data_IF_575130264061
#
_entry.id   IF_575130264061
#
_cell.length_a   1.000
_cell.length_b   1.000
_cell.length_c   1.000
_cell.angle_alpha   90.00
_cell.angle_beta   90.00
_cell.angle_gamma   90.00
#
_symmetry.space_group_name_H-M   'P 1'
#
loop_
_entity.id
_entity.type
_entity.pdbx_description
1 polymer ?
#
# COMPACT_ATOMS: atom_id res chain seq x y z
N UNK A 1 3.12 14.92 2.74
CA UNK A 1 2.39 13.77 3.82
C UNK A 1 2.42 14.18 5.50
N UNK A 2 3.42 15.31 5.66
CA UNK A 2 3.30 15.74 7.11
C UNK A 2 1.65 16.39 7.70
N UNK A 3 1.62 17.35 6.57
CA UNK A 3 0.09 17.81 6.77
C UNK A 3 -1.33 17.13 6.38
N UNK A 4 -1.32 15.79 6.04
CA UNK A 4 -1.84 14.91 5.82
C UNK A 4 -3.07 14.53 6.87
N UNK A 5 -4.09 14.78 7.23
CA UNK A 5 -4.89 14.19 7.90
C UNK A 5 -5.35 12.59 7.61
N UNK A 6 -5.51 11.68 8.80
CA UNK A 6 -6.12 10.23 8.23
C UNK A 6 -7.45 10.34 9.09
N UNK A 7 -8.43 10.26 8.18
CA UNK A 7 -9.61 10.35 8.45
C UNK A 7 -10.27 9.26 7.99
N UNK A 8 -10.83 8.50 9.35
CA UNK A 8 -11.44 6.99 9.06
C UNK A 8 -12.89 7.41 8.96
N UNK A 9 -13.45 8.12 8.50
CA UNK A 9 -14.92 8.53 8.22
C UNK A 9 -15.84 8.46 9.22
N UNK A 10 -17.30 9.14 9.03
CA UNK A 10 -18.05 8.83 10.20
C UNK A 10 -18.23 7.24 11.24
N UNK A 11 -18.06 7.54 12.27
CA UNK A 11 -18.11 6.06 13.35
C UNK A 11 -16.43 5.43 12.98
N UNK A 12 -15.93 5.99 12.67
CA UNK A 12 -14.36 5.38 12.95
C UNK A 12 -14.18 5.28 14.01
N UNK A 13 -13.54 4.23 14.68
CA UNK A 13 -12.78 4.01 16.04
C UNK A 13 -11.65 5.54 16.20
N UNK A 14 -11.36 5.90 17.37
CA UNK A 14 -10.18 6.74 17.55
C UNK A 14 -9.16 6.10 17.70
N UNK A 15 -7.96 6.76 16.70
CA UNK A 15 -6.72 6.30 16.66
C UNK A 15 -5.73 6.63 17.77
N UNK A 16 -5.15 5.13 18.39
CA UNK A 16 -4.06 4.65 19.36
C UNK A 16 -3.93 5.84 19.40
N UNK A 17 -3.14 7.30 20.02
CA UNK A 17 -2.09 8.25 19.97
C UNK A 17 -0.34 7.18 20.58
N UNK A 18 -0.42 6.39 20.97
CA UNK A 18 0.53 5.40 20.94
C UNK A 18 1.63 4.31 19.97
N UNK A 19 0.38 4.45 18.99
CA UNK A 19 0.70 3.28 17.94
C UNK A 19 1.80 4.04 17.00
N UNK A 20 2.61 2.50 16.44
CA UNK A 20 3.54 2.72 15.91
C UNK A 20 4.78 3.48 16.39
N UNK A 21 5.39 4.26 14.98
CA UNK A 21 6.69 5.01 15.48
C UNK A 21 6.76 6.29 16.25
N UNK A 22 7.41 6.33 17.13
CA UNK A 22 7.22 7.51 18.07
C UNK A 22 7.55 8.83 17.28
N UNK A 23 7.32 10.04 17.48
CA UNK A 23 7.57 11.18 17.13
C UNK A 23 7.23 11.36 15.51
N UNK A 24 6.58 10.58 14.83
CA UNK A 24 5.82 10.52 13.52
C UNK A 24 4.36 10.62 13.52
N UNK A 25 3.97 11.87 12.52
CA UNK A 25 2.56 11.56 12.16
C UNK A 25 2.16 10.56 11.93
N UNK A 26 0.17 10.63 11.98
CA UNK A 26 -0.45 9.20 11.28
C UNK A 26 -0.37 8.79 10.06
N UNK A 27 -0.50 10.21 9.35
CA UNK A 27 0.48 9.59 8.06
C UNK A 27 1.29 9.78 7.14
N UNK A 28 2.75 9.88 8.13
CA UNK A 28 3.35 9.42 7.79
C UNK A 28 3.54 8.12 8.43
N UNK A 29 3.27 7.52 9.70
CA UNK A 29 3.17 6.27 9.88
C UNK A 29 2.81 5.44 9.15
N UNK A 30 1.41 5.71 8.22
CA UNK A 30 0.85 5.26 7.15
C UNK A 30 1.53 5.45 5.57
N UNK A 31 1.86 6.30 5.07
CA UNK A 31 2.43 6.70 3.85
C UNK A 31 3.78 6.26 3.51
N UNK A 32 4.63 6.91 5.00
CA UNK A 32 5.94 6.98 4.88
C UNK A 32 7.02 5.73 5.36
N UNK A 33 5.86 5.16 6.34
CA UNK A 33 6.96 3.84 6.95
C UNK A 33 6.72 2.59 7.70
N UNK A 34 7.76 2.10 7.06
CA UNK A 34 7.38 0.32 7.85
C UNK A 34 6.94 0.11 8.74
N UNK A 35 5.94 -1.28 8.68
CA UNK A 35 4.85 -2.23 9.31
C UNK A 35 5.18 -3.16 9.69
N UNK A 36 4.89 -3.43 11.23
CA UNK A 36 5.16 -4.97 11.22
C UNK A 36 3.83 -5.82 12.05
N UNK A 37 2.93 -6.38 11.68
CA UNK A 37 1.86 -6.77 12.23
C UNK A 37 1.58 -8.26 12.19
N UNK A 38 0.70 -8.29 13.39
CA UNK A 38 0.36 -9.25 13.93
C UNK A 38 -1.00 -9.80 13.47
N UNK A 39 -0.84 -10.91 12.20
CA UNK A 39 -2.48 -11.26 11.08
C UNK A 39 -3.18 -12.23 12.14
N UNK A 40 -2.39 -13.57 12.63
CA UNK A 40 -2.77 -14.42 13.01
C UNK A 40 -1.76 -15.17 14.69
N UNK A 41 -2.47 -15.37 15.36
CA UNK A 41 -1.82 -15.75 17.00
C UNK A 41 -2.48 -17.08 17.25
N UNK A 42 -1.67 -18.03 17.46
CA UNK A 42 -2.24 -19.58 18.00
C UNK A 42 -1.61 -20.07 18.93
N UNK A 43 -2.31 -20.01 20.07
CA UNK A 43 -1.49 -21.09 21.29
C UNK A 43 -2.42 -22.10 21.64
N UNK A 44 -2.38 -23.61 22.19
CA UNK A 44 -2.64 -24.47 22.39
C UNK A 44 -3.81 -25.12 20.88
N UNK A 45 -5.14 -25.59 21.54
CA UNK A 45 -6.34 -25.78 20.50
C UNK A 45 -7.68 -24.91 20.65
N UNK A 46 -8.20 -24.46 20.32
CA UNK A 46 -8.98 -23.24 20.83
C UNK A 46 -10.63 -24.32 20.44
N UNK A 47 -10.48 -25.41 20.04
CA UNK A 47 -12.15 -26.34 19.93
C UNK A 47 -11.24 -27.21 20.65
N UNK A 48 -10.48 -27.38 21.25
CA UNK A 48 -10.59 -28.80 22.49
C UNK A 48 -9.24 -28.64 23.37
N UNK A 49 -9.94 -27.57 24.17
CA UNK A 49 -8.74 -27.01 25.38
C UNK A 49 -8.12 -28.02 26.14
N UNK A 50 -7.25 -28.09 26.48
CA UNK A 50 -6.85 -29.25 27.85
C UNK A 50 -6.35 -28.81 28.85
N UNK A 51 -6.31 -28.52 29.59
CA UNK A 51 -5.80 -28.41 31.10
C UNK A 51 -3.63 -28.72 31.28
N UNK A 52 -3.59 -27.94 30.22
CA UNK A 52 -1.93 -27.79 30.46
C UNK A 52 -1.39 -26.80 29.63
N UNK A 53 -0.26 -26.55 30.31
CA UNK A 53 0.37 -25.31 29.09
C UNK A 53 0.98 -25.71 27.52
N UNK A 54 0.34 -25.03 26.51
CA UNK A 54 0.50 -25.51 25.24
C UNK A 54 2.28 -25.49 25.07
N UNK A 55 2.19 -26.48 24.47
CA UNK A 55 3.89 -26.68 24.10
C UNK A 55 4.38 -26.09 23.01
N UNK A 56 3.60 -25.22 22.50
CA UNK A 56 3.63 -24.47 21.00
C UNK A 56 3.03 -23.32 20.97
N UNK A 57 3.27 -22.20 20.36
CA UNK A 57 2.33 -21.00 19.93
C UNK A 57 2.80 -20.13 19.21
N UNK A 58 2.14 -19.94 17.84
CA UNK A 58 2.60 -19.83 16.43
C UNK A 58 1.72 -17.93 16.18
N UNK A 59 2.75 -17.14 15.65
CA UNK A 59 2.34 -15.63 15.58
C UNK A 59 2.65 -15.88 13.74
N UNK A 60 1.47 -15.39 12.59
CA UNK A 60 1.52 -15.48 11.75
C UNK A 60 1.92 -13.96 11.75
N UNK A 61 2.49 -13.20 10.60
CA UNK A 61 3.42 -11.92 11.17
C UNK A 61 3.33 -11.40 9.38
N UNK A 62 3.08 -10.13 9.21
CA UNK A 62 3.29 -9.43 7.80
C UNK A 62 4.28 -7.98 8.21
N UNK A 63 5.22 -8.10 7.20
CA UNK A 63 6.19 -6.51 7.24
C UNK A 63 5.62 -6.16 6.13
N UNK A 64 4.68 -4.95 6.23
CA UNK A 64 5.13 -3.66 4.87
C UNK A 64 5.88 -2.84 5.14
N UNK A 65 6.78 -3.01 3.67
CA UNK A 65 8.17 -1.77 4.03
C UNK A 65 8.26 -1.00 2.83
N UNK A 66 8.71 0.16 2.78
CA UNK A 66 8.88 1.02 1.80
C UNK A 66 9.95 0.97 0.86
N UNK A 67 10.49 1.96 -0.05
CA UNK A 67 11.57 1.72 -1.27
C UNK A 67 12.94 1.60 -0.14
N UNK A 68 14.26 0.95 -0.32
CA UNK A 68 15.21 1.32 0.30
C UNK A 68 14.95 0.23 1.14
N UNK A 69 14.42 -0.66 1.49
CA UNK A 69 14.57 -1.95 2.55
C UNK A 69 15.04 -3.08 1.99
N UNK A 70 16.17 -3.53 2.66
CA UNK A 70 16.50 -5.31 2.42
C UNK A 70 15.35 -5.97 2.84
N UNK A 71 14.45 -6.58 1.95
CA UNK A 71 13.41 -8.04 2.70
C UNK A 71 14.31 -9.11 2.76
N UNK A 72 15.42 -9.28 2.25
CA UNK A 72 16.17 -10.51 2.86
C UNK A 72 17.21 -10.49 4.14
N UNK A 73 16.87 -9.19 4.82
CA UNK A 73 17.06 -9.23 5.75
C UNK A 73 16.23 -8.97 6.90
N UNK A 74 15.06 -9.40 6.87
CA UNK A 74 14.07 -9.03 7.66
C UNK A 74 14.17 -10.32 9.04
N UNK A 75 14.03 -12.04 7.90
CA UNK A 75 14.57 -12.47 9.11
C UNK A 75 15.57 -12.87 10.06
N UNK A 76 17.04 -12.45 9.57
CA UNK A 76 18.55 -12.40 9.79
C UNK A 76 18.29 -11.03 11.32
N UNK A 77 17.44 -9.98 10.78
CA UNK A 77 16.90 -9.00 11.93
C UNK A 77 16.10 -9.55 12.68
N UNK A 78 15.34 -10.44 12.49
CA UNK A 78 14.06 -10.87 13.33
C UNK A 78 14.73 -11.96 14.71
N UNK A 79 15.99 -12.66 14.13
CA UNK A 79 16.73 -13.51 14.87
C UNK A 79 17.31 -12.65 15.48
N UNK A 80 18.36 -11.74 15.57
CA UNK A 80 19.11 -11.02 16.10
C UNK A 80 18.57 -10.40 17.24
N UNK A 81 17.20 -9.68 17.14
CA UNK A 81 16.21 -9.12 17.86
C UNK A 81 15.52 -10.01 18.63
N UNK A 82 15.29 -11.27 18.54
CA UNK A 82 14.67 -11.90 19.87
C UNK A 82 16.07 -12.50 20.77
N UNK A 83 17.16 -12.70 20.08
CA UNK A 83 18.33 -13.44 20.82
C UNK A 83 18.97 -11.94 21.92
N UNK A 84 18.68 -11.13 21.28
CA UNK A 84 19.05 -9.75 22.14
C UNK A 84 18.64 -9.33 23.24
N UNK A 85 16.94 -10.08 23.07
CA UNK A 85 16.01 -9.68 23.90
C UNK A 85 16.00 -11.01 25.16
N UNK A 86 16.51 -11.95 25.15
CA UNK A 86 16.26 -13.37 25.82
C UNK A 86 15.25 -14.45 24.73
N UNK A 87 15.01 -14.19 24.12
CA UNK A 87 13.99 -14.98 23.23
C UNK A 87 14.89 -15.94 22.24
N UNK A 88 15.65 -16.17 22.54
CA UNK A 88 16.30 -16.93 21.52
C UNK A 88 15.90 -18.73 21.01
N UNK A 89 14.50 -18.63 21.89
CA UNK A 89 14.40 -19.89 21.23
C UNK A 89 12.86 -19.74 20.56
N UNK A 90 12.64 -18.36 20.07
CA UNK A 90 11.67 -18.35 19.05
C UNK A 90 12.45 -18.15 17.51
N UNK A 91 12.00 -19.40 16.82
CA UNK A 91 12.30 -19.50 15.51
C UNK A 91 11.47 -18.50 14.63
N UNK A 92 12.05 -17.76 14.05
CA UNK A 92 11.27 -17.27 12.77
C UNK A 92 11.90 -17.43 11.37
N UNK A 93 11.04 -17.55 10.17
CA UNK A 93 10.73 -18.14 8.91
C UNK A 93 10.02 -17.32 8.05
N UNK A 94 10.35 -17.60 6.85
CA UNK A 94 9.22 -17.01 5.85
C UNK A 94 8.05 -17.60 5.57
N UNK A 95 7.02 -17.52 6.12
CA UNK A 95 5.40 -18.13 6.04
C UNK A 95 5.88 -18.87 4.13
N UNK A 96 6.05 -18.15 3.54
CA UNK A 96 5.65 -17.95 1.68
C UNK A 96 7.00 -17.71 1.27
N UNK A 97 6.97 -18.28 0.17
CA UNK A 97 8.02 -18.03 -0.83
C UNK A 97 8.03 -16.83 -1.83
N UNK A 98 8.77 -15.67 -1.90
CA UNK A 98 8.78 -14.40 -2.55
C UNK A 98 7.86 -13.39 -1.76
N UNK A 99 8.61 -12.14 -1.91
CA UNK A 99 7.55 -11.36 -1.75
C UNK A 99 8.03 -10.22 -2.59
N UNK A 100 6.88 -9.07 -2.74
CA UNK A 100 6.56 -8.42 -3.76
C UNK A 100 7.50 -7.26 -2.96
N UNK A 101 8.14 -6.48 -4.21
CA UNK A 101 9.17 -5.62 -3.48
C UNK A 101 8.49 -4.19 -3.60
N UNK A 102 8.80 -3.65 -2.93
CA UNK A 102 8.23 -1.61 -2.89
C UNK A 102 8.67 -1.11 -4.39
N UNK A 103 8.48 -0.33 -4.54
CA UNK A 103 8.61 0.85 -5.74
C UNK A 103 8.00 1.98 -5.70
N UNK A 104 9.05 2.51 -6.29
CA UNK A 104 8.13 4.44 -6.40
C UNK A 104 8.61 4.87 -7.60
N UNK A 105 8.03 5.84 -8.17
CA UNK A 105 8.33 6.51 -8.95
C UNK A 105 8.91 7.87 -8.46
N UNK A 106 9.78 8.61 -9.02
CA UNK A 106 9.74 10.28 -9.10
C UNK A 106 9.05 10.86 -8.75
N UNK A 107 8.34 12.15 -7.86
CA UNK A 107 7.55 13.18 -8.05
C UNK A 107 7.45 13.53 -9.34
N UNK A 108 9.08 14.28 -9.21
CA UNK A 108 9.15 15.21 -10.70
C UNK A 108 9.49 14.36 -11.95
N UNK A 109 8.93 13.07 -12.30
CA UNK A 109 8.89 12.75 -13.19
C UNK A 109 7.76 13.13 -14.11
N UNK A 110 7.61 13.42 -15.56
CA UNK A 110 6.98 13.74 -16.23
C UNK A 110 5.51 12.90 -16.18
N UNK A 111 5.10 11.86 -15.87
CA UNK A 111 3.99 11.23 -15.60
C UNK A 111 3.42 11.30 -14.75
N UNK A 112 4.38 11.70 -13.66
CA UNK A 112 3.89 12.19 -12.08
C UNK A 112 3.04 13.19 -12.45
N UNK A 113 3.99 14.17 -12.72
CA UNK A 113 3.50 16.02 -13.51
C UNK A 113 1.83 15.68 -14.28
N UNK A 114 1.85 14.85 -14.84
CA UNK A 114 1.02 14.77 -16.20
C UNK A 114 -0.22 14.95 -15.34
N UNK A 115 0.03 13.80 -14.34
CA UNK A 115 -1.44 12.83 -13.78
C UNK A 115 -2.21 13.63 -12.63
N UNK A 116 -1.08 14.49 -12.13
CA UNK A 116 -1.47 15.34 -11.33
C UNK A 116 -2.33 17.02 -11.91
N UNK A 117 -1.91 17.25 -12.80
CA UNK A 117 -1.99 18.46 -13.98
C UNK A 117 -3.67 18.18 -14.29
N UNK A 118 -3.92 16.57 -15.01
CA UNK A 118 -4.57 15.54 -15.35
C UNK A 118 -6.13 15.67 -14.15
N UNK A 119 -5.85 15.47 -12.84
CA UNK A 119 -6.63 15.52 -11.96
C UNK A 119 -6.90 16.30 -11.61
N UNK A 120 -5.92 17.72 -11.32
CA UNK A 120 -6.47 19.05 -11.22
C UNK A 120 -7.52 19.74 -12.14
N UNK A 121 -6.81 19.54 -13.31
CA UNK A 121 -7.86 19.70 -14.40
C UNK A 121 -9.27 19.48 -14.68
N UNK A 122 -9.11 17.92 -14.42
CA UNK A 122 -10.36 17.37 -14.24
C UNK A 122 -11.46 17.85 -13.04
N UNK A 123 -11.08 18.01 -11.37
CA UNK A 123 -11.47 17.67 -10.68
C UNK A 123 -11.71 19.20 -9.79
N UNK A 124 -11.17 20.30 -10.34
CA UNK A 124 -10.80 21.37 -9.59
C UNK A 124 -9.97 21.78 -8.38
N UNK A 125 -9.15 20.02 -8.03
CA UNK A 125 -8.62 20.32 -6.68
C UNK A 125 -7.34 19.51 -6.79
N UNK A 126 -6.48 19.97 -6.02
CA UNK A 126 -4.73 19.63 -6.06
C UNK A 126 -4.62 18.33 -5.52
N UNK A 127 -4.31 17.02 -6.12
CA UNK A 127 -4.56 15.69 -5.67
C UNK A 127 -3.19 15.67 -4.74
N UNK A 128 -3.22 15.08 -3.78
CA UNK A 128 -1.74 14.73 -2.32
C UNK A 128 -1.02 13.60 -3.77
N UNK A 129 0.06 14.01 -3.48
CA UNK A 129 0.77 12.73 -3.84
C UNK A 129 1.60 11.94 -3.07
N UNK A 130 1.55 10.95 -2.93
CA UNK A 130 1.87 9.91 -1.55
C UNK A 130 3.32 9.57 -1.99
N UNK A 131 3.73 8.97 -0.83
CA UNK A 131 5.22 8.40 -1.32
C UNK A 131 5.39 7.00 -1.32
N UNK A 132 3.86 6.82 -1.01
CA UNK A 132 3.85 4.94 -0.76
C UNK A 132 2.09 5.10 -0.36
N UNK A 133 1.88 3.69 -1.26
CA UNK A 133 0.31 3.41 -0.45
C UNK A 133 0.17 1.87 0.12
N UNK A 134 -0.39 1.31 1.17
CA UNK A 134 -0.31 0.50 1.96
C UNK A 134 -1.35 -1.11 1.27
N UNK A 135 -1.19 -0.44 -0.10
CA UNK A 135 -1.79 -1.57 -0.72
C UNK A 135 -0.34 -2.76 -1.22
N UNK A 136 -0.59 -3.87 -1.43
CA UNK A 136 0.73 -4.86 -2.22
C UNK A 136 0.01 -5.45 -3.68
N UNK A 137 0.70 -4.81 -4.50
CA UNK A 137 0.17 -4.93 -5.85
C UNK A 137 1.66 -5.39 -6.72
N UNK A 138 1.44 -6.28 -7.45
CA UNK A 138 2.74 -6.45 -8.06
C UNK A 138 3.55 -5.52 -9.15
N UNK A 139 3.67 -4.11 -8.69
CA UNK A 139 4.19 -2.86 -9.56
C UNK A 139 5.41 -3.29 -10.05
N UNK A 140 6.44 -4.04 -8.77
CA UNK A 140 7.71 -4.57 -9.10
C UNK A 140 7.79 -4.95 -10.75
N UNK A 141 7.42 -5.82 -10.93
CA UNK A 141 7.07 -6.37 -12.02
C UNK A 141 6.72 -4.94 -13.12
N UNK A 142 6.32 -4.13 -13.37
CA UNK A 142 5.97 -3.51 -14.08
C UNK A 142 7.10 -2.38 -13.83
N UNK A 143 7.66 -2.20 -12.89
CA UNK A 143 8.63 -0.83 -12.51
C UNK A 143 9.97 -1.07 -12.86
N UNK A 144 10.48 -2.51 -12.40
CA UNK A 144 11.58 -2.60 -12.10
C UNK A 144 12.12 -3.99 -13.08
N UNK A 145 11.00 -4.60 -13.48
CA UNK A 145 11.48 -5.75 -14.60
C UNK A 145 11.05 -5.04 -16.20
N UNK A 146 10.26 -4.59 -16.18
CA UNK A 146 9.54 -3.81 -17.36
C UNK A 146 9.49 -2.16 -17.63
N UNK A 147 10.81 -1.84 -16.89
CA UNK A 147 11.47 -0.44 -17.04
C UNK A 147 10.14 0.92 -17.24
N UNK A 148 8.38 0.55 -16.72
CA UNK A 148 7.76 1.42 -17.14
C UNK A 148 7.61 2.03 -16.24
N UNK A 149 7.24 3.37 -15.91
CA UNK A 149 6.73 4.35 -15.18
C UNK A 149 5.42 4.29 -14.86
N UNK A 150 5.29 3.90 -13.62
CA UNK A 150 3.76 3.61 -12.87
C UNK A 150 3.18 4.85 -12.18
N UNK A 151 1.96 5.39 -11.83
CA UNK A 151 1.66 6.00 -11.48
C UNK A 151 0.23 5.50 -11.02
N UNK A 152 0.06 5.31 -9.62
CA UNK A 152 -1.18 5.20 -9.02
C UNK A 152 -2.29 6.00 -8.41
N UNK A 153 -3.76 5.90 -8.72
CA UNK A 153 -4.99 6.63 -8.94
C UNK A 153 -5.84 5.85 -7.97
N UNK A 154 -5.64 5.36 -6.39
CA UNK A 154 -6.65 4.86 -5.80
C UNK A 154 -7.79 5.67 -6.02
N UNK A 155 -9.16 4.54 -5.82
CA UNK A 155 -10.62 5.19 -5.69
C UNK A 155 -11.39 4.92 -4.75
N UNK A 156 -10.80 4.14 -3.74
CA UNK A 156 -10.94 3.59 -2.53
C UNK A 156 -11.07 4.86 -1.71
N UNK A 157 -11.75 4.98 -0.68
CA UNK A 157 -11.45 6.34 0.31
C UNK A 157 -11.99 5.41 1.88
N UNK A 158 -11.49 5.80 2.86
CA UNK A 158 -11.62 5.36 4.30
C UNK A 158 -13.01 4.67 4.85
N UNK A 159 -13.93 5.24 4.58
CA UNK A 159 -15.10 4.93 5.02
C UNK A 159 -15.73 3.80 3.78
N UNK A 160 -15.70 3.40 2.37
CA UNK A 160 -16.18 2.73 1.37
C UNK A 160 -15.75 1.29 1.98
N UNK A 161 -15.66 0.38 3.17
CA UNK A 161 -15.59 -0.79 3.63
C UNK A 161 -14.46 -1.47 2.97
N UNK A 162 -13.53 -1.37 2.45
CA UNK A 162 -12.63 -2.07 1.29
C UNK A 162 -12.05 -3.68 2.37
N UNK A 163 -12.45 -4.74 1.97
CA UNK A 163 -12.54 -6.12 2.26
C UNK A 163 -13.07 -6.40 2.82
N UNK A 164 -14.12 -5.81 3.57
CA UNK A 164 -15.62 -5.62 4.42
C UNK A 164 -17.23 -5.86 4.35
N UNK A 165 -17.59 -6.08 5.20
CA UNK A 165 -19.50 -6.40 4.95
C UNK A 165 -19.65 -5.03 4.21
N UNK A 166 -20.37 -4.72 2.88
CA UNK A 166 -21.08 -3.70 2.33
C UNK A 166 -20.15 -3.04 2.06
N UNK A 167 -19.15 -3.10 1.04
CA UNK A 167 -17.83 -2.93 0.54
C UNK A 167 -18.74 -1.78 -0.63
N UNK A 168 -18.35 -0.36 -1.25
CA UNK A 168 -19.36 0.32 -2.34
C UNK A 168 -18.28 1.48 -2.49
N UNK A 169 -18.92 1.66 -3.46
CA UNK A 169 -18.27 2.80 -4.01
C UNK A 169 -19.61 4.23 -4.05
N UNK A 170 -19.19 5.30 -3.68
CA UNK A 170 -19.85 6.41 -3.70
C UNK A 170 -20.16 7.05 -5.28
N UNK A 171 -21.03 7.47 -5.45
CA UNK A 171 -21.43 7.54 -7.06
C UNK A 171 -20.64 8.83 -7.48
N UNK A 172 -20.30 10.25 -6.47
CA UNK A 172 -19.49 11.13 -7.07
C UNK A 172 -17.96 10.80 -7.42
N UNK A 173 -17.81 9.77 -6.13
CA UNK A 173 -16.05 9.10 -6.48
C UNK A 173 -15.99 8.24 -8.01
N UNK A 174 -16.92 7.68 -7.88
CA UNK A 174 -17.12 6.65 -9.41
C UNK A 174 -16.99 7.98 -10.48
N UNK A 175 -17.81 8.70 -10.66
CA UNK A 175 -18.18 9.76 -12.05
C UNK A 175 -16.38 10.22 -12.21
N UNK A 176 -15.96 11.10 -10.61
CA UNK A 176 -14.49 11.51 -10.72
C UNK A 176 -13.73 10.53 -11.66
N UNK A 177 -13.59 9.12 -10.97
CA UNK A 177 -12.88 8.63 -11.97
C UNK A 177 -12.68 8.14 -13.23
N UNK A 178 -14.04 7.74 -13.51
CA UNK A 178 -14.70 8.28 -15.13
C UNK A 178 -14.45 9.16 -16.21
N UNK A 179 -14.68 10.39 -15.14
CA UNK A 179 -13.96 11.62 -15.80
C UNK A 179 -12.41 11.70 -16.26
N UNK A 180 -11.46 11.02 -14.56
CA UNK A 180 -10.10 11.17 -14.79
C UNK A 180 -9.71 9.96 -16.06
N UNK A 181 -10.36 8.78 -15.93
CA UNK A 181 -10.38 7.68 -16.97
C UNK A 181 -10.27 8.56 -18.37
N UNK A 182 -11.27 9.10 -18.82
CA UNK A 182 -11.45 9.45 -19.81
C UNK A 182 -10.67 10.11 -21.03
N UNK A 183 -10.03 11.40 -19.79
CA UNK A 183 -8.88 12.29 -19.75
C UNK A 183 -7.73 11.56 -20.12
N UNK A 184 -7.10 10.39 -19.43
CA UNK A 184 -6.13 10.02 -19.62
C UNK A 184 -5.94 9.04 -20.72
N UNK A 185 -7.14 8.55 -21.18
CA UNK A 185 -6.80 8.05 -22.37
C UNK A 185 -6.88 9.08 -23.48
N UNK A 186 -7.48 9.92 -23.56
CA UNK A 186 -7.32 11.25 -24.38
C UNK A 186 -6.31 11.85 -24.64
N UNK A 187 -5.72 12.07 -23.40
CA UNK A 187 -4.11 12.64 -23.40
C UNK A 187 -2.88 11.74 -23.67
N UNK A 188 -3.19 9.98 -23.52
CA UNK A 188 -2.28 8.91 -23.95
C UNK A 188 -2.51 9.37 -25.55
N UNK A 189 -2.67 9.76 -26.62
CA UNK A 189 -2.71 9.99 -27.63
C UNK A 189 -1.48 11.03 -28.43
N UNK A 190 -1.77 12.01 -27.17
CA UNK A 190 -0.78 13.36 -27.37
C UNK A 190 1.11 13.02 -26.69
N UNK A 191 0.90 11.93 -26.37
CA UNK A 191 2.70 11.67 -25.83
C UNK A 191 3.06 10.58 -26.86
N UNK A 192 4.37 11.45 -27.65
CA UNK A 192 4.85 10.68 -28.82
C UNK A 192 5.64 9.11 -28.04
N UNK A 193 5.84 9.47 -26.92
CA UNK A 193 6.98 7.91 -26.74
C UNK A 193 5.43 7.12 -26.82
N UNK A 194 4.31 6.77 -26.81
CA UNK A 194 3.56 5.87 -26.91
C UNK A 194 2.51 5.68 -28.20
N UNK A 195 2.99 6.39 -29.21
CA UNK A 195 2.99 6.15 -30.78
C UNK A 195 3.84 4.86 -30.80
N UNK A 196 3.50 4.05 -30.23
CA UNK A 196 3.28 2.54 -30.77
C UNK A 196 3.10 1.93 -31.68
N UNK A 197 4.03 1.37 -33.05
CA UNK A 197 2.95 0.81 -34.24
C UNK A 197 1.93 -0.57 -33.49
N UNK A 198 2.16 -0.64 -32.45
CA UNK A 198 1.41 -1.77 -31.91
C UNK A 198 -0.14 -1.55 -31.30
N UNK A 199 -0.59 0.06 -31.33
CA UNK A 199 -1.59 0.62 -30.33
C UNK A 199 -2.57 1.86 -31.36
N UNK A 200 -2.87 1.54 -32.10
CA UNK A 200 -3.79 2.14 -32.98
C UNK A 200 -5.01 2.44 -32.31
N UNK A 201 -4.70 3.06 -31.03
CA UNK A 201 -6.58 3.23 -30.37
C UNK A 201 -6.94 4.40 -31.48
N UNK A 202 -7.29 4.40 -32.13
CA UNK A 202 -8.15 5.37 -33.07
C UNK A 202 -9.72 5.70 -32.29
N UNK A 203 -9.65 6.28 -31.53
CA UNK A 203 -11.03 7.15 -30.93
C UNK A 203 -11.49 7.35 -32.03
N UNK A 204 -13.44 6.93 -32.20
CA UNK A 204 -13.90 7.56 -32.68
C UNK A 204 -13.95 9.06 -32.52
N UNK A 205 -13.94 9.94 -33.45
CA UNK A 205 -14.25 11.12 -32.78
C UNK A 205 -15.94 11.42 -32.19
#
# INVERSE_FOLDING_TARGET
>A
VHNLVIDGGEGAPEIDPDWGEPGLTGAEKVFAWNRFEVLAFTAGNPEHPVNAIPPKATATCQVRFTVGVAPEEFIPALRRHFEARGFGVVQAEPAKKGYMMATRLDPDNAWVQWAVASIQNTTGKEPAVLPSLGGSLPNDVFADVLGLPTVWVPHSYASCSQHAPNEHMLLPVAREYLSNSDLLLAEVTRFPQLETDYWPLRLPK
#
